data_IF_318726633178
#
_entry.id   IF_318726633178
#
_cell.length_a   1.000
_cell.length_b   1.000
_cell.length_c   1.000
_cell.angle_alpha   90.00
_cell.angle_beta   90.00
_cell.angle_gamma   90.00
#
_symmetry.space_group_name_H-M   'P 1'
#
loop_
_entity.id
_entity.type
_entity.pdbx_description
1 polymer ?
#
# COMPACT_ATOMS: atom_id res chain seq x y z
N UNK A 1 3.86 -20.55 16.53
CA UNK A 1 4.49 -19.97 15.39
C UNK A 1 3.40 -19.34 14.25
N UNK A 2 3.64 -18.55 13.34
CA UNK A 2 3.23 -18.04 12.58
C UNK A 2 2.92 -18.76 11.25
N UNK A 3 1.53 -19.40 10.99
CA UNK A 3 1.23 -19.50 9.52
C UNK A 3 1.45 -18.66 8.29
N UNK A 4 2.56 -19.36 7.04
CA UNK A 4 2.63 -19.01 6.30
C UNK A 4 2.19 -19.65 5.17
N UNK A 5 1.52 -18.21 4.04
CA UNK A 5 1.21 -19.19 2.65
C UNK A 5 1.65 -17.96 1.32
N UNK A 6 2.10 -18.54 0.52
CA UNK A 6 2.32 -17.45 -0.56
C UNK A 6 0.96 -17.36 -1.20
N UNK A 7 1.66 -16.47 -1.61
CA UNK A 7 0.37 -15.45 -2.77
C UNK A 7 0.57 -15.39 -4.04
N UNK A 8 1.64 -16.37 -4.59
CA UNK A 8 2.43 -16.33 -5.83
C UNK A 8 3.57 -16.96 -5.67
N UNK A 9 4.20 -17.00 -7.08
CA UNK A 9 5.18 -17.40 -7.46
C UNK A 9 6.73 -17.11 -7.08
N UNK A 10 7.70 -17.02 -7.20
CA UNK A 10 9.30 -16.60 -6.97
C UNK A 10 9.07 -16.09 -8.77
N UNK A 11 8.97 -16.62 -9.73
CA UNK A 11 9.11 -16.61 -11.13
C UNK A 11 8.38 -15.65 -11.35
N UNK A 12 6.51 -15.21 -10.68
CA UNK A 12 6.08 -13.59 -10.68
C UNK A 12 6.90 -12.68 -10.22
N UNK A 13 7.19 -12.64 -9.17
CA UNK A 13 8.03 -11.97 -8.55
C UNK A 13 9.16 -11.16 -9.06
N UNK A 14 10.01 -11.77 -9.60
CA UNK A 14 11.20 -11.40 -10.53
C UNK A 14 10.67 -11.41 -11.39
N UNK A 15 9.80 -11.50 -12.23
CA UNK A 15 9.59 -10.95 -13.18
C UNK A 15 8.90 -9.67 -12.88
N UNK A 16 8.41 -9.42 -12.32
CA UNK A 16 7.87 -7.48 -12.20
C UNK A 16 9.11 -6.88 -11.45
N UNK A 17 10.24 -7.65 -11.15
CA UNK A 17 11.23 -7.02 -10.35
C UNK A 17 12.17 -6.54 -11.13
N UNK A 18 12.17 -7.41 -12.28
CA UNK A 18 13.29 -7.56 -13.31
C UNK A 18 12.55 -6.61 -15.10
N UNK A 19 11.55 -5.83 -14.45
CA UNK A 19 10.87 -5.26 -15.72
C UNK A 19 11.45 -4.12 -15.84
N UNK A 20 11.66 -3.63 -17.30
CA UNK A 20 12.57 -2.83 -17.59
C UNK A 20 12.24 -1.05 -17.47
N UNK A 21 10.45 -1.02 -17.42
CA UNK A 21 9.74 -0.14 -17.15
C UNK A 21 9.23 0.03 -15.25
N UNK A 22 9.98 -0.40 -14.72
CA UNK A 22 10.18 -0.48 -12.94
C UNK A 22 10.99 0.04 -12.65
N UNK A 23 12.15 0.55 -13.38
CA UNK A 23 12.97 1.35 -13.00
C UNK A 23 12.40 3.24 -13.66
N UNK A 24 11.83 2.76 -14.73
CA UNK A 24 11.41 4.19 -15.30
C UNK A 24 9.70 4.73 -14.33
N UNK A 25 10.28 6.12 -13.60
CA UNK A 25 9.07 6.66 -13.06
C UNK A 25 7.83 7.16 -13.72
N UNK A 26 7.70 7.17 -14.81
CA UNK A 26 6.20 7.58 -15.82
C UNK A 26 5.55 6.33 -16.00
N UNK A 27 6.59 5.22 -16.64
CA UNK A 27 5.71 3.80 -16.59
C UNK A 27 5.72 2.94 -15.62
N UNK A 28 6.61 3.00 -14.46
CA UNK A 28 6.49 2.64 -13.08
C UNK A 28 4.88 2.36 -12.13
N UNK A 29 4.43 3.06 -12.53
CA UNK A 29 2.91 3.55 -11.53
C UNK A 29 2.13 2.86 -12.32
N UNK A 30 1.80 2.72 -13.84
CA UNK A 30 1.40 1.69 -14.77
C UNK A 30 1.46 0.37 -14.47
N UNK A 31 2.48 0.08 -14.65
CA UNK A 31 3.38 -1.37 -14.64
C UNK A 31 2.58 -1.62 -13.32
N UNK A 32 2.72 -0.83 -12.03
CA UNK A 32 2.62 -1.64 -10.91
C UNK A 32 1.01 -2.28 -10.70
N UNK A 33 0.35 -1.16 -11.35
CA UNK A 33 -0.71 -1.05 -11.27
C UNK A 33 -1.43 -2.76 -11.63
N UNK A 34 -1.09 -2.67 -12.89
CA UNK A 34 -1.23 -3.58 -14.02
C UNK A 34 -1.04 -4.80 -13.38
N UNK A 35 -0.10 -5.10 -13.03
CA UNK A 35 0.83 -6.27 -12.75
C UNK A 35 0.70 -6.88 -11.39
N UNK A 36 0.40 -5.70 -10.24
CA UNK A 36 0.36 -6.22 -8.58
C UNK A 36 -1.00 -6.24 -8.46
N UNK A 37 -1.58 -5.47 -9.57
CA UNK A 37 -3.64 -5.42 -9.02
C UNK A 37 -3.98 -6.10 -9.71
N UNK A 38 -3.86 -6.33 -11.29
CA UNK A 38 -4.75 -6.83 -11.85
C UNK A 38 -4.59 -8.33 -11.77
N UNK A 39 -3.08 -9.10 -11.93
CA UNK A 39 -2.99 -10.33 -11.86
C UNK A 39 -2.83 -10.79 -10.13
N UNK A 40 -3.11 -9.43 -9.38
CA UNK A 40 -3.19 -10.25 -7.60
C UNK A 40 -4.53 -10.62 -7.12
N UNK A 41 -5.50 -9.95 -8.18
CA UNK A 41 -6.50 -9.28 -7.07
C UNK A 41 -7.25 -10.84 -7.12
N UNK A 42 -7.56 -11.49 -7.44
CA UNK A 42 -8.37 -12.66 -7.57
C UNK A 42 -7.53 -13.90 -6.84
N UNK A 43 -6.29 -14.38 -6.65
CA UNK A 43 -5.36 -15.18 -6.10
C UNK A 43 -5.85 -14.59 -4.75
N UNK A 44 -5.00 -13.05 -4.02
CA UNK A 44 -4.98 -12.53 -2.86
C UNK A 44 -6.83 -12.96 -2.40
N UNK A 45 -7.90 -12.70 -3.40
CA UNK A 45 -9.17 -12.55 -2.84
C UNK A 45 -9.58 -14.49 -2.09
N UNK A 46 -9.07 -15.60 -3.31
CA UNK A 46 -9.22 -16.93 -2.61
C UNK A 46 -8.33 -17.36 -1.66
N UNK A 47 -6.78 -17.15 -1.28
CA UNK A 47 -6.01 -17.37 -0.65
C UNK A 47 -6.62 -16.80 0.67
N UNK A 48 -7.24 -15.43 0.65
CA UNK A 48 -7.67 -14.88 1.87
C UNK A 48 -9.07 -15.47 2.84
N UNK A 49 -10.05 -15.63 1.54
CA UNK A 49 -11.03 -16.47 2.01
C UNK A 49 -11.04 -18.01 2.47
N UNK A 50 -9.89 -18.57 2.27
CA UNK A 50 -9.68 -19.24 2.53
C UNK A 50 -9.44 -19.63 3.81
N UNK A 51 -7.88 -18.60 4.29
CA UNK A 51 -7.64 -18.26 5.17
C UNK A 51 -8.71 -17.94 6.70
N UNK A 52 -10.11 -16.90 6.20
CA UNK A 52 -11.11 -16.55 6.79
C UNK A 52 -11.91 -17.47 7.37
N UNK A 53 -12.14 -18.42 6.31
CA UNK A 53 -12.89 -19.86 6.91
C UNK A 53 -12.52 -20.76 7.88
N UNK A 54 -10.57 -20.98 7.84
CA UNK A 54 -10.57 -22.12 8.34
C UNK A 54 -10.17 -21.10 10.02
N UNK A 55 -9.54 -20.30 9.76
CA UNK A 55 -9.05 -19.07 10.70
C UNK A 55 -9.75 -18.71 11.63
N UNK A 56 -11.45 -18.12 11.19
CA UNK A 56 -11.96 -17.62 11.53
C UNK A 56 -11.83 -15.91 12.53
N UNK A 57 -10.75 -15.45 11.95
CA UNK A 57 -10.00 -13.99 12.66
C UNK A 57 -11.17 -13.23 12.99
N UNK A 58 -10.96 -12.60 14.42
CA UNK A 58 -12.01 -11.48 14.65
C UNK A 58 -11.31 -9.99 13.88
N UNK A 59 -10.42 -10.06 13.16
CA UNK A 59 -10.02 -9.35 12.23
C UNK A 59 -8.79 -9.23 11.64
N UNK A 60 -8.48 -8.82 10.51
CA UNK A 60 -7.84 -8.84 9.07
C UNK A 60 -6.96 -7.63 8.93
N UNK A 61 -5.38 -7.77 9.24
CA UNK A 61 -4.06 -6.71 8.91
C UNK A 61 -4.26 -6.94 7.46
N UNK A 62 -4.42 -5.85 6.75
CA UNK A 62 -4.26 -5.82 5.00
C UNK A 62 -2.90 -4.64 5.08
N UNK A 63 -2.00 -4.90 4.01
CA UNK A 63 -1.56 -3.56 3.22
C UNK A 63 -2.56 -3.32 2.37
N UNK A 64 -2.67 -1.96 1.94
CA UNK A 64 -3.47 -1.16 1.28
C UNK A 64 -3.39 -1.08 -0.08
N UNK A 65 -2.70 -1.83 -0.81
CA UNK A 65 -2.27 -2.20 -1.90
C UNK A 65 -3.32 -3.64 -2.30
N UNK A 66 -3.41 -4.39 -1.31
CA UNK A 66 -4.53 -5.92 -1.15
C UNK A 66 -5.34 -5.48 -1.40
N UNK A 67 -6.39 -5.63 -2.67
CA UNK A 67 -7.71 -5.02 -2.96
C UNK A 67 -8.47 -6.63 -2.69
N UNK A 68 -8.12 -7.62 -3.27
CA UNK A 68 -8.03 -8.89 -2.85
C UNK A 68 -9.01 -9.49 -1.18
N UNK A 69 -8.05 -8.97 -0.71
CA UNK A 69 -8.09 -9.38 1.01
C UNK A 69 -9.14 -8.33 1.32
N UNK A 70 -9.60 -6.64 0.94
CA UNK A 70 -10.54 -5.84 1.44
C UNK A 70 -11.93 -6.73 0.81
N UNK A 71 -11.97 -6.59 -0.86
CA UNK A 71 -12.85 -7.54 -1.02
C UNK A 71 -13.82 -8.75 -0.05
N UNK A 72 -12.75 -9.23 0.06
CA UNK A 72 -12.64 -10.81 0.97
C UNK A 72 -13.65 -9.85 2.95
N UNK A 73 -12.81 -9.63 3.08
CA UNK A 73 -13.35 -8.78 4.50
C UNK A 73 -14.92 -8.01 4.02
N UNK A 74 -15.05 -6.93 3.58
CA UNK A 74 -16.08 -6.84 2.83
C UNK A 74 -17.55 -7.88 2.85
N UNK A 75 -17.17 -8.80 2.06
CA UNK A 75 -18.21 -10.01 1.70
C UNK A 75 -18.40 -10.60 3.01
N UNK A 76 -17.38 -10.95 3.82
CA UNK A 76 -17.50 -12.17 4.93
C UNK A 76 -17.99 -11.14 6.58
N UNK A 77 -18.07 -10.25 5.96
CA UNK A 77 -18.22 -8.81 7.06
C UNK A 77 -17.13 -9.05 8.49
N UNK A 78 -15.78 -9.32 8.02
CA UNK A 78 -15.13 -9.67 9.10
C UNK A 78 -14.39 -7.75 9.20
N UNK A 79 -13.88 -7.56 9.99
CA UNK A 79 -13.33 -6.21 10.47
C UNK A 79 -12.06 -6.13 9.62
N UNK A 80 -11.70 -5.17 9.03
CA UNK A 80 -10.36 -4.79 7.89
C UNK A 80 -9.47 -3.52 8.87
N UNK A 81 -8.28 -4.22 8.94
CA UNK A 81 -7.28 -2.90 9.41
C UNK A 81 -6.43 -2.76 7.91
N UNK A 82 -6.26 -1.80 7.98
CA UNK A 82 -5.15 -1.40 6.43
C UNK A 82 -4.07 -0.86 7.02
N UNK A 83 -3.10 -1.82 6.65
CA UNK A 83 -1.61 -1.01 7.28
C UNK A 83 -1.18 -0.52 5.67
N UNK A 84 -0.82 1.10 6.02
CA UNK A 84 0.11 1.56 4.99
C UNK A 84 1.39 1.78 5.18
N UNK A 85 2.49 1.43 4.37
CA UNK A 85 3.58 1.87 4.46
C UNK A 85 4.36 2.78 4.37
N UNK A 86 3.86 3.69 3.57
CA UNK A 86 4.48 5.60 3.30
C UNK A 86 3.08 6.57 3.26
N UNK A 87 3.13 7.47 3.53
CA UNK A 87 2.79 9.78 4.39
C UNK A 87 1.97 9.33 2.78
N UNK A 88 2.34 8.98 1.57
CA UNK A 88 1.97 9.42 0.32
C UNK A 88 0.48 8.80 0.08
N UNK A 89 0.49 7.44 0.32
CA UNK A 89 -0.83 6.85 0.61
C UNK A 89 -2.29 7.91 0.97
N UNK A 90 -1.78 8.38 1.88
CA UNK A 90 -3.14 9.22 3.14
C UNK A 90 -3.70 10.18 2.00
N UNK A 91 -2.67 10.50 1.15
CA UNK A 91 -3.10 11.72 0.18
C UNK A 91 -3.40 12.85 1.02
N UNK A 92 -2.72 13.21 1.39
CA UNK A 92 -2.35 15.03 2.45
C UNK A 92 -2.38 15.53 1.85
N UNK A 93 -2.66 17.06 1.20
CA UNK A 93 -2.58 17.82 0.94
C UNK A 93 -1.46 18.63 1.20
N UNK A 94 -1.16 18.54 2.81
CA UNK A 94 -0.35 19.05 3.11
C UNK A 94 1.57 18.25 3.39
N UNK A 95 1.28 17.41 3.12
CA UNK A 95 2.35 16.51 2.59
C UNK A 95 3.18 16.97 1.58
N UNK A 96 4.64 17.30 1.41
CA UNK A 96 5.66 17.73 0.82
C UNK A 96 5.99 16.45 -0.28
N UNK A 97 4.93 16.20 -1.78
CA UNK A 97 5.23 15.37 -2.49
C UNK A 97 5.97 15.94 -3.54
N UNK A 98 6.94 15.53 -4.03
CA UNK A 98 7.90 16.16 -5.53
C UNK A 98 7.76 15.10 -6.30
N UNK A 99 7.04 15.28 -6.77
CA UNK A 99 6.89 14.85 -8.89
C UNK A 99 8.33 15.31 -9.40
N UNK A 100 8.76 14.57 -9.74
CA UNK A 100 9.68 14.82 -10.91
C UNK A 100 9.53 15.61 -12.06
N UNK A 101 7.98 15.41 -12.52
CA UNK A 101 7.28 16.26 -13.29
C UNK A 101 7.05 17.87 -13.43
N UNK A 102 7.08 17.82 -11.66
CA UNK A 102 6.62 18.96 -10.94
C UNK A 102 6.94 19.37 -9.87
N UNK A 103 8.57 19.73 -10.02
CA UNK A 103 9.00 20.29 -8.71
C UNK A 103 8.63 22.04 -8.51
N UNK A 104 7.11 21.68 -8.02
CA UNK A 104 6.99 22.73 -6.98
C UNK A 104 6.94 22.47 -5.74
N UNK A 105 7.86 22.56 -5.12
CA UNK A 105 8.31 21.67 -3.21
C UNK A 105 6.93 21.98 -2.81
N UNK A 106 5.96 23.74 -2.87
CA UNK A 106 5.35 23.77 -1.59
C UNK A 106 4.32 24.37 -2.55
N UNK A 107 3.25 23.66 -3.26
CA UNK A 107 2.12 24.74 -3.67
C UNK A 107 1.62 25.01 -2.90
N UNK A 108 0.33 25.95 -3.00
CA UNK A 108 -0.37 26.28 -2.47
C UNK A 108 -1.83 25.41 -2.11
N UNK A 109 -2.21 25.47 -1.05
CA UNK A 109 -3.27 23.87 -0.09
C UNK A 109 -3.85 23.50 -1.50
N UNK A 110 -4.83 24.31 -2.19
CA UNK A 110 -5.88 24.60 -3.13
C UNK A 110 -5.34 23.70 -4.30
N UNK A 111 -3.78 23.88 -5.11
CA UNK A 111 -3.13 23.20 -5.38
C UNK A 111 -3.32 22.12 -5.62
N UNK A 112 -2.44 21.73 -4.14
CA UNK A 112 -2.52 20.04 -3.98
C UNK A 112 -3.56 19.43 -4.13
N UNK A 113 -4.54 20.12 -3.40
CA UNK A 113 -6.41 19.32 -3.17
C UNK A 113 -6.83 19.39 -4.10
N UNK A 114 -6.59 20.17 -5.42
CA UNK A 114 -6.94 19.54 -6.83
C UNK A 114 -5.88 18.68 -7.63
N UNK A 115 -4.50 18.84 -7.70
CA UNK A 115 -3.83 17.79 -7.89
C UNK A 115 -4.23 16.36 -7.31
N UNK A 116 -4.67 16.09 -6.10
CA UNK A 116 -4.48 14.82 -5.28
C UNK A 116 -6.69 15.14 -6.28
N UNK A 117 -7.42 15.77 -6.37
CA UNK A 117 -8.52 15.16 -6.94
C UNK A 117 -8.18 14.73 -8.53
N UNK A 118 -7.86 15.36 -9.08
CA UNK A 118 -7.53 15.29 -10.34
C UNK A 118 -6.53 13.37 -10.66
N UNK A 119 -5.60 13.46 -9.94
CA UNK A 119 -5.15 12.25 -9.54
C UNK A 119 -5.62 10.87 -9.20
N UNK A 120 -6.84 11.29 -8.46
CA UNK A 120 -7.90 10.30 -7.81
C UNK A 120 -9.42 9.93 -9.14
N UNK A 121 -9.33 11.31 -9.41
CA UNK A 121 -9.88 10.97 -11.10
C UNK A 121 -9.61 10.00 -12.15
N UNK A 122 -8.06 10.50 -12.13
CA UNK A 122 -7.74 9.78 -13.46
C UNK A 122 -7.46 8.06 -13.17
N UNK A 123 -7.53 7.75 -11.66
CA UNK A 123 -7.11 6.66 -11.13
C UNK A 123 -9.00 6.14 -11.23
N UNK A 124 -9.62 6.66 -10.67
CA UNK A 124 -11.00 6.11 -11.48
C UNK A 124 -11.36 5.46 -12.75
N UNK A 125 -10.78 6.68 -13.32
CA UNK A 125 -11.59 6.70 -14.45
C UNK A 125 -10.53 5.32 -15.38
N UNK A 126 -9.59 5.27 -15.51
CA UNK A 126 -8.39 3.76 -15.33
C UNK A 126 -9.07 2.65 -14.78
N UNK A 127 -9.21 2.71 -13.69
CA UNK A 127 -9.43 1.44 -12.95
C UNK A 127 -10.39 0.53 -12.46
N UNK A 128 -11.40 1.91 -12.57
CA UNK A 128 -13.13 1.56 -11.57
C UNK A 128 -13.57 0.49 -12.46
N UNK A 129 -13.64 0.56 -13.83
CA UNK A 129 -14.51 -0.39 -14.43
C UNK A 129 -13.77 -1.57 -14.82
N UNK A 130 -12.45 -1.74 -14.89
CA UNK A 130 -12.03 -3.16 -14.63
C UNK A 130 -12.36 -3.98 -13.24
N UNK A 131 -11.54 -3.34 -12.40
CA UNK A 131 -12.29 -3.38 -10.93
C UNK A 131 -13.42 -3.78 -10.51
N UNK A 132 -14.44 -3.30 -11.09
CA UNK A 132 -15.85 -2.97 -10.77
C UNK A 132 -16.14 -4.30 -11.84
N UNK A 133 -16.06 -4.76 -12.63
CA UNK A 133 -16.00 -5.66 -13.59
C UNK A 133 -15.85 -7.44 -12.55
N UNK A 134 -14.53 -7.27 -12.07
CA UNK A 134 -13.78 -8.24 -11.18
C UNK A 134 -14.99 -8.24 -10.09
N UNK A 135 -15.14 -7.17 -9.31
CA UNK A 135 -15.86 -7.28 -7.91
C UNK A 135 -17.54 -7.84 -8.56
N UNK A 136 -18.26 -7.85 -9.65
CA UNK A 136 -19.32 -8.13 -9.99
C UNK A 136 -19.25 -10.10 -10.17
N UNK A 137 -17.84 -10.31 -10.72
CA UNK A 137 -18.00 -11.83 -10.91
C UNK A 137 -17.45 -12.52 -9.89
N UNK A 138 -17.12 -11.81 -8.56
CA UNK A 138 -17.12 -12.09 -7.01
C UNK A 138 -18.36 -11.91 -6.42
N UNK A 139 -19.66 -11.74 -6.79
CA UNK A 139 -20.87 -10.99 -6.20
C UNK A 139 -20.64 -9.86 -5.45
N UNK A 140 -19.65 -9.46 -5.33
CA UNK A 140 -19.52 -7.90 -4.97
C UNK A 140 -20.60 -6.52 -5.65
N UNK A 141 -20.85 -5.80 -4.28
CA UNK A 141 -21.63 -4.63 -5.32
C UNK A 141 -20.52 -3.52 -5.86
N UNK A 142 -20.58 -2.72 -6.60
CA UNK A 142 -19.37 -1.82 -7.78
C UNK A 142 -19.38 -0.54 -6.58
N UNK A 143 -18.20 -0.33 -6.81
CA UNK A 143 -17.73 0.80 -5.67
C UNK A 143 -17.13 1.49 -6.03
N UNK A 144 -16.34 2.29 -5.61
CA UNK A 144 -15.72 3.61 -6.40
C UNK A 144 -14.42 3.97 -5.59
N UNK A 145 -13.50 4.57 -6.49
CA UNK A 145 -12.24 5.21 -5.63
C UNK A 145 -11.35 4.05 -4.63
N UNK A 146 -11.36 2.88 -5.49
CA UNK A 146 -10.98 1.43 -4.09
C UNK A 146 -9.68 1.53 -4.17
N UNK A 147 -8.71 2.45 -4.54
CA UNK A 147 -7.62 2.95 -4.25
C UNK A 147 -7.08 3.57 -2.36
N UNK A 148 -8.57 3.84 -2.26
CA UNK A 148 -8.27 4.99 -1.05
C UNK A 148 -8.23 4.07 0.18
N UNK A 149 -7.41 4.57 1.21
CA UNK A 149 -7.11 3.66 2.30
C UNK A 149 -8.32 3.02 2.84
N UNK A 150 -9.46 4.33 3.41
CA UNK A 150 -10.48 4.02 4.20
C UNK A 150 -12.27 3.77 3.48
N UNK A 151 -12.16 2.91 2.72
CA UNK A 151 -13.15 2.59 2.08
C UNK A 151 -14.35 1.92 2.29
N UNK A 152 -13.78 1.58 3.77
CA UNK A 152 -14.85 0.46 4.85
C UNK A 152 -15.16 1.84 5.50
N UNK A 153 -16.86 1.48 6.09
CA UNK A 153 -16.83 2.23 7.51
C UNK A 153 -16.05 1.78 8.60
N UNK A 154 -15.81 0.50 9.15
CA UNK A 154 -15.46 0.41 9.74
C UNK A 154 -14.17 0.12 9.91
N UNK A 155 -13.22 0.12 8.60
CA UNK A 155 -11.90 0.08 8.41
C UNK A 155 -10.56 1.49 9.51
N UNK A 156 -10.28 0.39 10.11
CA UNK A 156 -9.10 1.33 10.45
C UNK A 156 -7.96 1.72 9.43
N UNK A 157 -7.15 2.20 9.70
CA UNK A 157 -5.55 2.77 8.97
C UNK A 157 -4.37 3.10 10.03
N UNK A 158 -3.47 2.16 9.79
CA UNK A 158 -2.48 2.06 10.44
C UNK A 158 -1.16 2.73 9.57
N UNK A 159 -0.27 4.14 9.80
CA UNK A 159 0.26 4.42 9.29
C UNK A 159 1.85 3.95 9.83
N UNK A 160 2.04 3.17 8.93
CA UNK A 160 3.76 2.36 9.24
C UNK A 160 4.62 2.94 9.50
N UNK A 161 5.17 4.05 10.21
CA UNK A 161 6.03 4.38 10.19
C UNK A 161 5.97 5.55 11.36
N UNK A 162 7.38 6.19 11.48
CA UNK A 162 7.49 7.24 13.05
C UNK A 162 6.78 8.44 13.01
N UNK A 163 6.50 8.82 13.83
CA UNK A 163 5.74 10.38 13.93
C UNK A 163 7.27 11.24 13.52
N UNK A 164 8.32 10.80 14.02
CA UNK A 164 9.66 11.81 14.34
C UNK A 164 9.62 11.95 12.27
N UNK A 165 9.24 11.12 11.63
CA UNK A 165 9.54 11.03 10.18
C UNK A 165 8.06 11.73 9.29
N UNK A 166 7.33 11.62 10.27
CA UNK A 166 5.83 12.59 9.54
C UNK A 166 4.65 12.38 10.77
N UNK A 167 4.74 13.45 11.53
CA UNK A 167 3.97 13.11 13.00
C UNK A 167 2.39 13.45 12.36
N UNK A 168 1.24 13.72 12.94
CA UNK A 168 -0.09 13.70 12.87
C UNK A 168 -0.36 15.29 12.13
N UNK A 169 -1.15 15.19 10.79
CA UNK A 169 -1.51 16.41 10.44
C UNK A 169 -3.26 16.32 10.03
N UNK A 170 -3.37 17.46 10.36
CA UNK A 170 -4.93 17.62 9.79
C UNK A 170 -5.30 17.81 8.51
N UNK A 171 -6.13 16.64 8.30
CA UNK A 171 -6.20 16.35 6.72
C UNK A 171 -6.12 15.17 6.56
N UNK A 172 -5.63 14.50 7.35
CA UNK A 172 -5.08 12.64 7.64
C UNK A 172 -6.49 12.02 7.56
N UNK A 173 -6.15 10.62 7.48
CA UNK A 173 -7.81 10.16 7.62
C UNK A 173 -8.00 9.74 9.10
N UNK A 174 -9.53 10.15 9.43
CA UNK A 174 -10.15 10.28 10.85
C UNK A 174 -9.99 9.15 11.52
N UNK A 175 -10.07 7.97 10.52
CA UNK A 175 -9.57 6.84 11.19
C UNK A 175 -8.03 6.61 11.36
N UNK A 176 -7.26 7.14 11.10
CA UNK A 176 -5.76 6.34 10.82
C UNK A 176 -5.23 7.20 12.15
N UNK A 177 -3.95 6.04 12.40
CA UNK A 177 -3.12 6.36 13.52
C UNK A 177 -1.94 6.13 12.90
N UNK A 178 -0.79 6.80 13.31
CA UNK A 178 0.64 6.39 13.59
C UNK A 178 1.15 5.78 14.30
N UNK A 179 2.43 4.35 14.56
CA UNK A 179 2.05 3.23 14.82
C UNK A 179 3.59 3.35 14.59
N UNK A 180 4.46 3.93 14.42
CA UNK A 180 6.04 3.14 14.05
C UNK A 180 6.38 2.75 12.78
N UNK A 181 7.55 2.40 12.39
CA UNK A 181 8.15 1.37 12.12
C UNK A 181 7.87 -0.21 12.21
N UNK A 182 7.34 -1.19 11.39
CA UNK A 182 7.68 -2.81 11.93
C UNK A 182 8.97 -2.93 11.75
N UNK A 183 9.78 -2.96 12.60
CA UNK A 183 11.35 -3.51 12.54
C UNK A 183 11.32 -4.65 12.82
N UNK A 184 11.94 -5.77 12.01
CA UNK A 184 12.13 -6.80 11.73
C UNK A 184 14.03 -7.51 12.13
N UNK A 185 14.63 -7.63 13.04
CA UNK A 185 15.65 -8.13 13.67
C UNK A 185 15.67 -9.16 13.16
N UNK A 186 16.10 -9.69 11.47
CA UNK A 186 16.79 -10.73 11.82
C UNK A 186 17.47 -11.87 12.43
N UNK A 187 17.48 -12.82 13.40
CA UNK A 187 17.83 -13.07 13.80
C UNK A 187 19.52 -13.32 13.70
N UNK A 188 20.88 -12.90 14.43
CA UNK A 188 22.23 -12.71 14.32
C UNK A 188 22.98 -13.96 13.66
N UNK A 189 22.13 -13.95 12.45
CA UNK A 189 23.07 -15.11 11.70
C UNK A 189 23.69 -14.06 10.62
N UNK A 190 23.10 -13.01 9.85
CA UNK A 190 23.48 -11.96 9.11
C UNK A 190 24.78 -10.99 9.04
N UNK A 191 25.38 -10.96 10.09
CA UNK A 191 26.23 -10.06 10.08
C UNK A 191 27.31 -9.68 9.01
N UNK A 192 27.28 -10.14 7.97
CA UNK A 192 27.86 -10.11 6.38
C UNK A 192 27.85 -8.36 6.33
N UNK A 193 26.78 -8.29 6.08
CA UNK A 193 26.43 -6.57 5.59
C UNK A 193 26.50 -5.48 6.68
N UNK A 194 26.58 -5.65 8.12
CA UNK A 194 26.43 -4.80 8.80
C UNK A 194 27.52 -4.38 9.30
N UNK A 195 28.80 -5.22 9.21
CA UNK A 195 29.89 -4.27 9.24
C UNK A 195 30.74 -3.52 7.90
N UNK A 196 30.31 -3.43 6.88
CA UNK A 196 30.48 -2.46 5.93
C UNK A 196 29.30 -1.29 6.11
N UNK A 197 28.28 -1.29 6.16
CA UNK A 197 27.61 -0.37 6.65
C UNK A 197 27.71 0.45 7.58
N UNK A 198 28.47 -0.33 9.18
CA UNK A 198 29.12 0.21 10.10
C UNK A 198 30.66 1.22 9.99
N UNK A 199 31.23 0.62 9.29
CA UNK A 199 32.22 1.63 8.50
C UNK A 199 32.16 2.46 8.04
N UNK A 200 31.35 2.32 7.22
CA UNK A 200 30.56 3.74 6.29
C UNK A 200 30.15 4.90 7.29
N UNK A 201 29.05 4.21 8.56
CA UNK A 201 28.99 5.54 9.19
C UNK A 201 29.77 5.88 9.97
N UNK A 202 30.87 5.55 10.34
CA UNK A 202 31.27 5.79 11.32
C UNK A 202 32.28 6.54 10.20
N UNK A 203 33.21 6.71 9.28
CA UNK A 203 33.72 7.02 8.28
C UNK A 203 33.05 8.92 7.78
N UNK A 204 32.09 8.61 7.86
CA UNK A 204 30.77 9.91 7.85
C UNK A 204 30.76 10.70 9.05
N UNK A 205 30.57 10.11 10.24
CA UNK A 205 30.92 10.77 11.54
C UNK A 205 32.22 11.62 11.71
N UNK A 206 32.95 11.26 11.33
CA UNK A 206 34.24 11.65 11.55
C UNK A 206 34.77 12.92 10.89
N UNK A 207 33.72 14.22 9.81
CA UNK A 207 33.71 14.68 9.07
C UNK A 207 33.39 15.90 9.48
#
# INVERSE_FOLDING_TARGET
GLGYRPLGTEEQFLRVLHHPDLANQSRSPGLIIRELIGETVRPTFDATLAAIREFRPDVVLRHHISLGSRWVCEREGVPCITGVLAPIFWLNPRDRVVYRSWQWEQPPLWVARLRIRLGRWVMRFMFDRALNRERRALGLPPASDQFKAETLPASRVLGLWSAHFRGPQEGDPASGRICGFAFFDAAAGHKAGHDKLGAFLDDCGSS
#
